data_IF_278014890048
#
_entry.id   IF_278014890048
#
_cell.length_a   1.000
_cell.length_b   1.000
_cell.length_c   1.000
_cell.angle_alpha   90.00
_cell.angle_beta   90.00
_cell.angle_gamma   90.00
#
_symmetry.space_group_name_H-M   'P 1'
#
loop_
_entity.id
_entity.type
_entity.pdbx_description
1 polymer ?
#
# COMPACT_ATOMS: atom_id res chain seq x y z
N UNK A 1 -16.40 9.15 7.77
CA UNK A 1 -15.29 9.58 6.69
C UNK A 1 -15.34 8.80 6.21
N UNK A 2 -14.39 7.49 6.59
CA UNK A 2 -13.75 6.31 5.81
C UNK A 2 -14.59 5.89 5.01
N UNK A 3 -15.75 5.88 5.11
CA UNK A 3 -16.84 5.14 4.16
C UNK A 3 -16.84 5.65 2.96
N UNK A 4 -17.36 7.08 3.36
CA UNK A 4 -16.72 8.36 1.55
C UNK A 4 -15.75 8.01 0.75
N UNK A 5 -14.50 7.71 1.41
CA UNK A 5 -13.03 7.41 0.54
C UNK A 5 -13.42 6.39 -0.08
N UNK A 6 -13.75 4.68 0.64
CA UNK A 6 -13.75 3.89 0.36
C UNK A 6 -14.79 3.65 -0.64
N UNK A 7 -16.20 4.58 -0.26
CA UNK A 7 -16.94 4.61 -1.69
C UNK A 7 -16.41 5.31 -3.45
N UNK A 8 -15.92 6.31 -2.59
CA UNK A 8 -15.26 6.71 -4.06
C UNK A 8 -14.38 6.26 -4.59
N UNK A 9 -13.58 5.48 -3.82
CA UNK A 9 -12.50 4.57 -4.10
C UNK A 9 -13.34 3.10 -5.42
N UNK A 10 -14.39 2.50 -4.84
CA UNK A 10 -15.16 1.62 -4.97
C UNK A 10 -15.56 1.82 -6.62
N UNK A 11 -16.16 3.00 -6.57
CA UNK A 11 -16.59 4.02 -7.64
C UNK A 11 -15.80 4.06 -8.64
N UNK A 12 -14.55 4.38 -8.66
CA UNK A 12 -12.86 4.58 -9.46
C UNK A 12 -13.05 2.82 -9.71
N UNK A 13 -12.38 2.25 -9.35
CA UNK A 13 -12.37 0.72 -9.50
C UNK A 13 -13.58 0.25 -10.19
N UNK A 14 -14.66 0.40 -10.12
CA UNK A 14 -15.71 -0.06 -11.06
C UNK A 14 -15.93 0.79 -12.48
N UNK A 15 -15.53 2.37 -12.27
CA UNK A 15 -15.56 3.11 -14.17
C UNK A 15 -14.13 1.61 -14.21
N UNK A 16 -13.28 2.07 -14.26
CA UNK A 16 -12.17 1.70 -14.17
C UNK A 16 -11.61 -0.08 -15.17
N UNK A 17 -12.47 -0.57 -14.80
CA UNK A 17 -12.94 -2.27 -14.80
C UNK A 17 -11.48 -2.58 -13.88
N UNK A 18 -11.66 -2.26 -12.90
CA UNK A 18 -10.37 -2.79 -12.10
C UNK A 18 -10.99 -3.97 -10.89
N UNK A 19 -10.53 -4.83 -11.25
CA UNK A 19 -11.09 -5.99 -10.25
C UNK A 19 -10.64 -6.02 -8.77
N UNK A 20 -9.68 -5.88 -8.56
CA UNK A 20 -9.00 -6.07 -7.20
C UNK A 20 -8.66 -4.85 -6.57
N UNK A 21 -10.12 -4.55 -5.79
CA UNK A 21 -10.52 -2.65 -5.03
C UNK A 21 -9.85 -3.09 -3.67
N UNK A 22 -9.45 -4.72 -3.22
CA UNK A 22 -9.04 -5.01 -2.33
C UNK A 22 -7.28 -4.68 -2.31
N UNK A 23 -6.55 -4.08 -3.15
CA UNK A 23 -5.48 -3.76 -2.99
C UNK A 23 -5.50 -2.48 -2.27
N UNK A 24 -6.35 -1.32 -2.82
CA UNK A 24 -6.44 0.32 -2.81
C UNK A 24 -6.47 0.10 -0.89
N UNK A 25 -8.09 -1.18 -0.83
CA UNK A 25 -8.58 -0.84 0.72
C UNK A 25 -7.23 -1.64 1.95
N UNK A 26 -6.61 -2.32 1.11
CA UNK A 26 -4.95 -2.47 1.90
C UNK A 26 -4.62 -1.47 2.59
N UNK A 27 -4.51 -0.73 1.19
CA UNK A 27 -3.63 0.71 2.32
C UNK A 27 -4.21 1.72 3.11
N UNK A 28 -5.33 1.98 2.83
CA UNK A 28 -6.59 2.79 3.48
C UNK A 28 -6.55 2.14 4.83
N UNK A 29 -6.75 0.90 4.99
CA UNK A 29 -6.53 -0.32 6.46
C UNK A 29 -5.30 0.20 7.05
N UNK A 30 -4.39 -0.22 6.51
CA UNK A 30 -3.16 0.05 7.17
C UNK A 30 -2.53 1.26 7.33
N UNK A 31 -3.20 2.30 7.04
CA UNK A 31 -2.79 3.45 7.35
C UNK A 31 -3.60 4.01 8.36
N UNK A 32 -5.07 3.73 8.26
CA UNK A 32 -6.01 3.99 9.30
C UNK A 32 -5.65 3.24 10.82
N UNK A 33 -5.18 1.86 10.67
CA UNK A 33 -5.32 1.06 11.75
C UNK A 33 -4.15 0.93 12.49
N UNK A 34 -3.19 1.20 11.28
CA UNK A 34 -1.59 1.10 11.95
C UNK A 34 -0.68 2.19 12.12
N UNK A 35 -1.33 3.53 11.13
CA UNK A 35 -0.42 4.40 11.65
C UNK A 35 -1.10 5.55 12.06
N UNK A 36 -2.91 4.70 11.98
CA UNK A 36 -3.29 6.00 13.23
C UNK A 36 -3.94 7.52 12.43
N UNK A 37 -3.75 6.88 11.14
CA UNK A 37 -4.44 8.29 10.26
C UNK A 37 -2.99 9.19 10.42
N UNK A 38 -1.78 8.96 10.83
CA UNK A 38 -0.68 9.86 10.27
C UNK A 38 -0.51 10.36 9.01
N UNK A 39 -0.70 11.85 8.41
CA UNK A 39 -0.65 11.85 7.11
C UNK A 39 1.00 11.75 6.41
N UNK A 40 1.95 12.08 8.22
CA UNK A 40 3.55 11.84 6.99
C UNK A 40 3.82 10.63 6.84
N UNK A 41 2.80 9.39 7.80
CA UNK A 41 3.18 7.61 7.24
C UNK A 41 2.76 7.39 6.28
N UNK A 42 2.11 8.48 5.51
CA UNK A 42 1.08 7.94 4.31
C UNK A 42 2.39 7.50 3.05
N UNK A 43 3.08 8.72 3.19
CA UNK A 43 4.08 8.24 1.69
C UNK A 43 4.69 7.04 1.82
N UNK A 44 5.47 6.52 3.26
CA UNK A 44 6.06 5.04 3.02
C UNK A 44 5.41 4.38 3.11
N UNK A 45 3.67 4.34 4.09
CA UNK A 45 2.64 3.39 3.86
C UNK A 45 2.70 2.83 2.16
N UNK A 46 2.45 4.15 1.58
CA UNK A 46 2.41 3.64 0.04
C UNK A 46 3.80 3.30 -0.92
N UNK A 47 4.81 3.72 -0.23
CA UNK A 47 5.88 3.45 -0.69
C UNK A 47 6.08 1.55 -0.39
N UNK A 48 6.01 1.36 0.65
CA UNK A 48 6.40 0.24 1.22
C UNK A 48 5.21 -0.96 0.59
N UNK A 49 4.01 -0.11 0.60
CA UNK A 49 2.71 -1.08 -0.81
C UNK A 49 3.01 -1.24 -1.88
N UNK A 50 3.49 -0.22 -2.88
CA UNK A 50 3.61 -0.48 -4.16
C UNK A 50 5.42 -1.78 -4.05
N UNK A 51 6.21 -2.03 -3.07
CA UNK A 51 7.52 -2.40 -3.11
C UNK A 51 6.72 -3.82 -2.65
N UNK A 52 5.85 -4.09 -1.79
CA UNK A 52 5.11 -5.51 -2.06
C UNK A 52 4.62 -5.76 -2.89
N UNK A 53 3.86 -4.96 -3.57
CA UNK A 53 3.11 -5.26 -5.09
C UNK A 53 4.31 -6.06 -5.58
N UNK A 54 5.10 -5.06 -6.13
CA UNK A 54 6.36 -5.30 -7.15
C UNK A 54 6.82 -6.59 -7.08
N UNK A 55 7.18 -6.76 -5.48
CA UNK A 55 7.38 -8.00 -5.01
C UNK A 55 6.83 -9.40 -5.61
N UNK A 56 5.80 -9.18 -5.24
CA UNK A 56 5.01 -10.15 -5.70
C UNK A 56 4.50 -10.17 -7.07
N UNK A 57 4.54 -9.34 -8.19
CA UNK A 57 4.25 -9.00 -9.05
C UNK A 57 5.69 -9.73 -10.06
N UNK A 58 7.13 -9.43 -8.96
CA UNK A 58 8.01 -10.51 -9.55
C UNK A 58 7.76 -11.86 -9.67
N UNK A 59 7.93 -12.54 -8.28
CA UNK A 59 7.43 -13.67 -7.94
C UNK A 59 6.71 -14.79 -8.67
N UNK A 60 5.45 -13.76 -9.06
CA UNK A 60 4.46 -14.47 -9.95
C UNK A 60 4.67 -14.68 -11.43
N UNK A 61 5.39 -13.33 -12.39
CA UNK A 61 6.03 -13.52 -13.56
C UNK A 61 6.25 -15.02 -13.75
N UNK A 62 7.56 -14.89 -12.34
CA UNK A 62 8.91 -15.85 -12.31
C UNK A 62 8.08 -17.53 -12.36
N UNK A 63 6.86 -17.22 -12.01
CA UNK A 63 5.82 -18.46 -11.87
C UNK A 63 5.55 -18.63 -13.54
N UNK A 64 4.21 -17.42 -13.67
CA UNK A 64 4.08 -17.51 -14.77
C UNK A 64 4.91 -18.17 -16.12
N UNK A 65 6.36 -17.28 -15.90
CA UNK A 65 7.78 -17.90 -17.11
C UNK A 65 8.33 -19.47 -16.71
N UNK A 66 7.50 -20.21 -15.34
CA UNK A 66 8.15 -21.48 -14.85
C UNK A 66 9.85 -21.00 -14.79
N UNK A 67 10.32 -19.99 -14.70
CA UNK A 67 11.69 -19.93 -14.38
C UNK A 67 12.04 -19.54 -12.91
N UNK A 68 12.51 -21.02 -12.87
CA UNK A 68 13.56 -20.87 -11.08
C UNK A 68 14.01 -20.28 -10.89
N UNK A 69 15.06 -19.82 -11.32
CA UNK A 69 15.81 -18.59 -11.17
C UNK A 69 15.72 -17.39 -11.04
N UNK A 70 14.21 -16.66 -11.54
CA UNK A 70 13.24 -15.37 -11.16
C UNK A 70 12.54 -15.54 -9.89
N UNK A 71 12.11 -16.69 -9.66
CA UNK A 71 11.42 -17.44 -8.64
C UNK A 71 12.50 -17.06 -7.35
N UNK A 72 13.76 -17.81 -7.40
CA UNK A 72 14.42 -17.55 -6.30
C UNK A 72 15.20 -16.23 -5.83
N UNK A 73 15.34 -15.52 -7.41
CA UNK A 73 15.40 -14.10 -7.04
C UNK A 73 14.44 -13.20 -6.32
N UNK A 74 12.64 -13.48 -6.77
CA UNK A 74 11.60 -12.76 -6.18
C UNK A 74 11.84 -13.34 -4.71
N UNK A 75 12.25 -14.29 -4.31
CA UNK A 75 12.11 -15.19 -3.01
C UNK A 75 13.39 -14.32 -1.86
N UNK A 76 14.55 -14.14 -2.44
CA UNK A 76 15.79 -13.67 -2.43
C UNK A 76 15.56 -12.24 -1.95
N UNK A 77 14.94 -11.94 -2.37
CA UNK A 77 14.75 -10.19 -2.60
C UNK A 77 13.09 -10.09 -1.25
N UNK A 78 12.84 -10.92 -1.39
CA UNK A 78 11.33 -10.93 -0.10
C UNK A 78 12.01 -10.88 0.95
N UNK A 79 13.15 -11.84 1.15
CA UNK A 79 13.88 -12.43 2.34
C UNK A 79 14.62 -10.86 3.25
N UNK A 80 15.31 -10.50 1.75
CA UNK A 80 16.20 -8.77 2.39
C UNK A 80 14.96 -8.11 2.80
N UNK A 81 14.07 -7.83 1.83
CA UNK A 81 13.09 -6.76 2.40
C UNK A 81 12.49 -7.55 3.78
N UNK A 82 12.23 -8.61 4.00
CA UNK A 82 11.43 -8.97 5.66
C UNK A 82 12.67 -8.93 6.57
N UNK A 83 13.89 -8.93 6.38
CA UNK A 83 15.29 -8.71 6.79
C UNK A 83 15.44 -6.69 7.30
N UNK A 84 15.30 -6.29 6.39
CA UNK A 84 15.40 -4.68 6.61
C UNK A 84 13.82 -4.33 7.03
N UNK A 85 12.50 -4.89 7.04
CA UNK A 85 12.18 -4.65 8.21
C UNK A 85 11.89 -4.62 9.25
N UNK A 86 12.43 -5.81 10.16
CA UNK A 86 12.61 -6.32 11.26
C UNK A 86 14.02 -5.69 11.58
N UNK A 87 15.10 -5.32 10.67
CA UNK A 87 16.64 -4.18 11.32
C UNK A 87 16.02 -3.20 11.35
N UNK A 88 14.61 -2.59 11.22
CA UNK A 88 14.44 -1.26 11.10
C UNK A 88 15.06 -0.45 10.16
N UNK A 89 15.27 -0.88 9.16
CA UNK A 89 16.46 -0.26 7.95
C UNK A 89 15.29 0.26 7.03
N UNK A 90 15.52 1.36 6.17
CA UNK A 90 15.08 1.38 4.43
C UNK A 90 13.34 1.70 4.97
N UNK A 91 12.61 2.45 6.16
CA UNK A 91 11.42 2.42 6.81
C UNK A 91 10.60 2.69 5.31
N UNK A 92 11.21 3.42 4.53
CA UNK A 92 10.26 4.43 3.45
C UNK A 92 10.17 3.31 2.22
N UNK A 93 10.92 1.60 2.35
CA UNK A 93 10.79 0.74 1.03
C UNK A 93 9.64 -0.54 1.86
N UNK A 94 10.71 -0.46 2.94
CA UNK A 94 10.50 -1.63 3.71
C UNK A 94 10.21 -1.61 4.95
N UNK A 95 8.45 -1.88 5.44
CA UNK A 95 7.99 -1.86 6.29
C UNK A 95 6.73 -2.21 6.58
N UNK A 96 5.75 -2.09 7.30
CA UNK A 96 5.04 -3.17 7.58
C UNK A 96 3.66 -2.90 6.27
N UNK A 97 3.68 -2.02 5.67
CA UNK A 97 2.42 -2.21 4.57
C UNK A 97 3.62 -3.24 3.52
N UNK A 98 4.38 -3.27 3.52
CA UNK A 98 5.21 -4.07 2.41
C UNK A 98 4.87 -5.36 2.47
N UNK A 99 5.21 -5.83 3.81
CA UNK A 99 4.86 -7.28 4.59
C UNK A 99 3.39 -7.52 4.24
N UNK A 100 2.26 -6.51 4.30
CA UNK A 100 1.00 -6.88 4.24
C UNK A 100 0.41 -7.25 3.35
N UNK A 101 1.53 -6.33 1.72
CA UNK A 101 0.98 -6.53 0.58
C UNK A 101 1.45 -7.97 0.25
N UNK A 102 2.48 -8.35 0.29
CA UNK A 102 3.13 -9.43 0.21
C UNK A 102 2.32 -10.72 0.69
N UNK A 103 1.73 -10.78 1.99
CA UNK A 103 1.41 -11.78 2.63
C UNK A 103 -0.28 -11.84 2.09
N UNK A 104 -0.78 -10.74 1.69
CA UNK A 104 -1.74 -10.92 0.61
C UNK A 104 -1.88 -11.23 -0.32
N UNK A 105 -0.87 -10.84 -1.38
CA UNK A 105 -0.74 -10.76 -2.77
C UNK A 105 -0.30 -11.86 -2.95
N UNK A 106 0.60 -12.61 -2.00
CA UNK A 106 0.88 -14.11 -1.96
C UNK A 106 0.17 -15.23 -1.71
N UNK A 107 -1.16 -14.75 -1.18
CA UNK A 107 -2.19 -15.70 -0.85
C UNK A 107 -2.90 -16.83 -1.91
N UNK A 108 -2.69 -17.89 -1.68
CA UNK A 108 -3.04 -18.82 -2.92
C UNK A 108 -4.46 -18.78 -2.96
N UNK A 109 -5.40 -17.99 -2.38
CA UNK A 109 -6.39 -18.11 -2.57
C UNK A 109 -6.84 -16.54 -3.64
N UNK A 110 -6.27 -15.95 -3.34
CA UNK A 110 -6.48 -14.76 -4.45
C UNK A 110 -5.60 -15.37 -5.68
N UNK A 111 -4.83 -15.91 -5.54
CA UNK A 111 -3.81 -16.11 -6.65
C UNK A 111 -4.25 -17.02 -8.00
N UNK A 112 -5.21 -18.29 -7.40
CA UNK A 112 -6.29 -18.85 -8.43
C UNK A 112 -7.32 -17.88 -8.89
N UNK A 113 -7.66 -16.95 -8.57
CA UNK A 113 -9.49 -16.10 -9.41
C UNK A 113 -8.60 -15.04 -10.05
N UNK A 114 -7.35 -14.57 -9.61
CA UNK A 114 -7.00 -13.03 -10.67
C UNK A 114 -6.49 -12.72 -11.43
N UNK A 115 -6.82 -11.77 -12.43
CA UNK A 115 -5.70 -11.38 -13.12
C UNK A 115 -4.77 -10.02 -12.33
N UNK A 116 -3.35 -10.66 -12.00
CA UNK A 116 -2.42 -9.98 -11.41
C UNK A 116 -1.90 -8.51 -12.03
N UNK A 117 -2.46 -8.63 -13.54
CA UNK A 117 -2.23 -7.44 -13.87
C UNK A 117 -3.39 -5.98 -13.76
N UNK A 118 -4.50 -6.35 -12.91
CA UNK A 118 -5.02 -5.70 -12.86
C UNK A 118 -5.25 -5.14 -11.33
N UNK A 119 -4.35 -6.05 -10.27
CA UNK A 119 -4.05 -6.00 -9.13
C UNK A 119 -2.90 -5.02 -8.66
N UNK A 120 -2.15 -4.58 -9.89
CA UNK A 120 -1.20 -3.31 -10.01
C UNK A 120 -1.82 -2.47 -10.40
N UNK A 121 -2.77 -1.84 -11.52
CA UNK A 121 -3.62 -1.33 -11.68
C UNK A 121 -4.74 -1.02 -10.70
N UNK A 122 -5.21 -1.70 -9.80
CA UNK A 122 -5.54 -0.98 -8.57
C UNK A 122 -4.77 -0.60 -7.26
N UNK A 123 -3.82 -1.47 -7.48
CA UNK A 123 -2.86 -0.64 -6.26
C UNK A 123 -2.17 0.49 -6.53
N UNK A 124 -1.67 0.61 -7.75
CA UNK A 124 -1.54 2.66 -8.46
C UNK A 124 -2.95 3.55 -8.17
N UNK A 125 -3.93 3.08 -8.67
CA UNK A 125 -5.30 3.84 -8.84
C UNK A 125 -5.82 3.82 -7.49
N UNK A 126 -5.60 3.12 -6.50
CA UNK A 126 -5.70 3.21 -4.97
C UNK A 126 -4.36 4.56 -4.53
N UNK A 127 -3.13 4.04 -4.78
CA UNK A 127 -2.51 5.28 -4.09
C UNK A 127 -2.30 6.48 -5.06
N UNK A 128 -2.68 6.32 -6.34
CA UNK A 128 -2.98 8.10 -6.32
C UNK A 128 -4.67 8.64 -6.10
N UNK A 129 -5.36 7.61 -5.57
CA UNK A 129 -6.66 8.73 -5.35
C UNK A 129 -6.50 8.70 -3.94
N UNK A 130 -6.22 7.83 -3.00
CA UNK A 130 -6.07 7.91 -1.94
C UNK A 130 -5.12 8.88 -1.28
N UNK A 131 -3.73 9.01 -1.97
CA UNK A 131 -2.50 10.00 -1.58
C UNK A 131 -3.14 11.64 -2.33
N UNK A 132 -4.26 11.70 -3.07
CA UNK A 132 -4.39 12.83 -3.88
C UNK A 132 -5.55 13.26 -2.90
N UNK A 133 -7.00 12.65 -2.74
CA UNK A 133 -7.62 12.89 -1.39
C UNK A 133 -6.81 13.29 0.01
N UNK A 134 -5.93 12.57 0.63
CA UNK A 134 -5.85 12.73 1.74
C UNK A 134 -4.44 13.48 1.69
N UNK A 135 -3.83 14.41 0.47
CA UNK A 135 -3.01 15.82 0.86
C UNK A 135 -3.78 16.67 0.28
N UNK A 136 -5.03 16.65 -0.59
CA UNK A 136 -5.48 17.85 -0.54
C UNK A 136 -6.83 18.08 0.70
N UNK A 137 -6.91 17.22 1.48
CA UNK A 137 -7.56 17.48 2.60
C UNK A 137 -6.71 17.82 3.43
N UNK A 138 -5.37 17.54 3.66
CA UNK A 138 -3.80 17.98 4.83
C UNK A 138 -3.95 18.81 4.29
N UNK A 139 -4.22 19.95 3.17
CA UNK A 139 -4.11 21.12 2.77
C UNK A 139 -4.94 22.39 3.45
N UNK A 140 -6.52 20.90 3.50
CA UNK A 140 -7.63 22.22 3.80
C UNK A 140 -7.92 22.05 5.21
N UNK A 141 -7.37 21.02 6.03
CA UNK A 141 -7.10 21.16 7.11
C UNK A 141 -6.42 22.40 7.57
N UNK A 142 -6.80 23.40 8.75
CA UNK A 142 -5.84 24.55 9.06
C UNK A 142 -4.85 23.67 10.04
N UNK A 143 -3.87 24.63 10.32
CA UNK A 143 -2.62 24.35 11.76
C UNK A 143 -3.89 24.82 12.67
N UNK A 144 -4.98 24.13 12.85
CA UNK A 144 -4.78 24.25 14.80
C UNK A 144 -4.28 23.37 15.45
N UNK A 145 -3.31 24.16 15.67
CA UNK A 145 -1.71 24.05 16.71
C UNK A 145 -0.90 25.18 16.84
N UNK A 146 -1.27 26.60 16.16
CA UNK A 146 -0.50 27.58 16.38
C UNK A 146 -0.87 28.39 17.50
N UNK A 147 -2.35 27.90 18.34
CA UNK A 147 -2.99 28.48 19.48
C UNK A 147 -2.75 27.48 20.94
N UNK A 148 -2.20 27.25 21.33
CA UNK A 148 -1.10 26.88 22.81
C UNK A 148 -0.38 27.76 22.84
N UNK A 149 -0.02 29.05 22.51
CA UNK A 149 0.93 30.01 24.09
C UNK A 149 -0.14 30.09 25.25
N UNK A 150 0.13 29.69 26.27
CA UNK A 150 -0.19 30.35 27.52
C UNK A 150 1.28 30.87 27.72
N UNK A 151 1.58 31.98 27.92
CA UNK A 151 2.35 32.69 28.88
C UNK A 151 1.93 32.05 30.35
N UNK A 152 3.49 31.80 31.06
CA UNK A 152 4.07 31.92 32.39
C UNK A 152 5.16 32.60 32.66
N UNK A 153 5.06 33.95 32.91
CA UNK A 153 4.91 34.10 34.16
C UNK A 153 6.06 33.77 34.64
#
# INVERSE_FOLDING_TARGET
>A
MAVVLIAGFVVIGAVLHVVPVYAGFLLLWYWTSVTHSDLRALAPAVVGGLTGAALSYLLQTGAAMASVPLILAALGLMIVALFLVIAGRLPLFCNASTMLYVTVFNAPALQKAEDFRQVIVATVLGLIWFGLTIGLLGRLAPQAAAESAPAQA
#
